data_IF_944543895284
#
_entry.id   IF_944543895284
#
_cell.length_a   1.000
_cell.length_b   1.000
_cell.length_c   1.000
_cell.angle_alpha   90.00
_cell.angle_beta   90.00
_cell.angle_gamma   90.00
#
_symmetry.space_group_name_H-M   'P 1'
#
loop_
_entity.id
_entity.type
_entity.pdbx_description
1 polymer ?
#
# COMPACT_ATOMS: atom_id res chain seq x y z
N UNK A 1 -55.76 -62.54 -2.54
CA UNK A 1 -54.56 -63.18 -1.44
C UNK A 1 -53.00 -63.16 -2.15
N UNK A 2 -52.16 -62.07 -2.28
CA UNK A 2 -50.96 -62.19 -3.25
C UNK A 2 -50.46 -60.35 -2.57
N UNK A 3 -49.99 -60.47 -1.41
CA UNK A 3 -48.64 -59.15 -0.85
C UNK A 3 -47.82 -60.12 -0.50
N UNK A 4 -46.37 -59.60 -0.57
CA UNK A 4 -45.15 -59.74 -0.08
C UNK A 4 -44.22 -60.68 -0.50
N UNK A 5 -43.50 -60.34 -2.21
CA UNK A 5 -42.17 -60.17 -2.30
C UNK A 5 -41.55 -59.18 -3.23
N UNK A 6 -40.99 -58.02 -2.95
CA UNK A 6 -40.41 -57.59 -3.51
C UNK A 6 -40.04 -55.91 -3.12
N UNK A 7 -39.44 -55.79 -1.40
CA UNK A 7 -39.28 -55.07 -0.94
C UNK A 7 -37.97 -55.70 0.16
N UNK A 8 -37.34 -56.31 -0.19
CA UNK A 8 -36.16 -56.77 0.44
C UNK A 8 -34.92 -56.45 -0.46
N UNK A 9 -34.53 -56.20 -1.30
CA UNK A 9 -33.57 -56.00 -2.44
C UNK A 9 -32.98 -54.82 -2.84
N UNK A 10 -33.96 -53.75 -2.44
CA UNK A 10 -33.80 -52.31 -2.65
C UNK A 10 -33.21 -51.29 -1.48
N UNK A 11 -32.33 -51.73 0.03
CA UNK A 11 -32.04 -51.28 0.79
C UNK A 11 -30.73 -52.03 1.29
N UNK A 12 -29.91 -52.46 0.46
CA UNK A 12 -28.43 -53.08 0.44
C UNK A 12 -27.41 -52.04 -0.68
N UNK A 13 -27.96 -51.19 -0.83
CA UNK A 13 -27.17 -50.05 -2.08
C UNK A 13 -27.47 -48.67 -1.29
N UNK A 14 -27.26 -48.18 0.19
CA UNK A 14 -27.04 -47.15 0.63
C UNK A 14 -26.54 -47.00 2.01
N UNK A 15 -25.60 -47.91 2.40
CA UNK A 15 -24.96 -48.67 3.46
C UNK A 15 -23.04 -48.80 3.14
N UNK A 16 -23.00 -48.00 1.98
CA UNK A 16 -21.63 -47.46 1.92
C UNK A 16 -21.18 -46.12 1.32
N UNK A 17 -22.19 -45.25 2.18
CA UNK A 17 -21.18 -44.33 2.30
C UNK A 17 -19.37 -44.72 3.05
N UNK A 18 -18.47 -44.46 2.19
CA UNK A 18 -17.27 -44.50 3.10
C UNK A 18 -17.20 -43.70 3.95
N UNK A 19 -17.10 -44.36 5.29
CA UNK A 19 -16.29 -43.43 6.16
C UNK A 19 -14.84 -43.15 5.10
N UNK A 20 -15.01 -42.12 4.55
CA UNK A 20 -13.98 -41.40 3.46
C UNK A 20 -13.02 -41.13 5.32
N UNK A 21 -12.26 -42.06 5.43
CA UNK A 21 -11.16 -41.02 6.36
C UNK A 21 -10.72 -40.14 5.25
N UNK A 22 -10.98 -38.80 6.07
CA UNK A 22 -9.87 -37.87 4.71
C UNK A 22 -8.22 -38.00 5.01
N UNK A 23 -8.40 -38.72 3.99
CA UNK A 23 -6.36 -38.82 3.47
C UNK A 23 -5.76 -37.69 2.73
N UNK A 24 -4.48 -38.05 3.36
CA UNK A 24 -3.57 -36.92 2.88
C UNK A 24 -3.70 -35.95 1.96
N UNK A 25 -3.22 -34.61 1.82
CA UNK A 25 -3.62 -33.82 0.48
C UNK A 25 -3.52 -34.34 -0.92
N UNK A 26 -4.42 -34.11 -1.58
CA UNK A 26 -4.58 -34.79 -2.84
C UNK A 26 -4.15 -33.74 -4.08
N UNK A 27 -4.00 -34.66 -5.25
CA UNK A 27 -3.82 -33.64 -6.56
C UNK A 27 -5.74 -32.35 -6.45
N UNK A 28 -5.33 -30.89 -6.41
CA UNK A 28 -6.18 -30.14 -6.73
C UNK A 28 -6.57 -30.05 -4.97
N UNK A 29 -6.35 -30.13 -3.87
CA UNK A 29 -6.95 -30.16 -2.93
C UNK A 29 -6.77 -28.91 -1.85
N UNK A 30 -5.90 -28.00 -2.27
CA UNK A 30 -5.96 -26.66 -2.00
C UNK A 30 -5.67 -25.50 -3.36
N UNK A 31 -6.82 -26.04 -4.31
CA UNK A 31 -6.60 -24.90 -5.67
C UNK A 31 -7.38 -23.36 -5.41
N UNK A 32 -8.70 -23.71 -4.17
CA UNK A 32 -9.34 -22.87 -4.08
C UNK A 32 -8.69 -22.11 -3.73
N UNK A 33 -8.17 -22.15 -2.70
CA UNK A 33 -6.59 -21.50 -1.43
C UNK A 33 -6.16 -20.52 -2.65
N UNK A 34 -5.17 -21.38 -3.31
CA UNK A 34 -4.38 -21.30 -4.17
C UNK A 34 -4.76 -20.40 -5.37
N UNK A 35 -6.05 -20.37 -5.92
CA UNK A 35 -6.74 -19.64 -6.98
C UNK A 35 -7.15 -17.89 -6.06
N UNK A 36 -7.25 -17.94 -4.82
CA UNK A 36 -7.80 -16.78 -4.14
C UNK A 36 -6.34 -16.17 -3.46
N UNK A 37 -5.93 -16.78 -3.35
CA UNK A 37 -3.93 -15.95 -2.92
C UNK A 37 -3.51 -15.49 -4.18
N UNK A 38 -3.66 -16.17 -5.54
CA UNK A 38 -3.14 -15.45 -6.51
C UNK A 38 -4.10 -14.50 -6.85
N UNK A 39 -4.77 -14.25 -7.02
CA UNK A 39 -5.98 -12.97 -7.46
C UNK A 39 -5.48 -12.05 -6.59
N UNK A 40 -5.14 -12.24 -4.61
CA UNK A 40 -4.90 -11.15 -4.01
C UNK A 40 -3.37 -10.74 -4.21
N UNK A 41 -2.35 -11.86 -4.65
CA UNK A 41 -1.18 -11.24 -5.42
C UNK A 41 -1.28 -10.45 -6.29
N UNK A 42 -2.25 -11.01 -7.65
CA UNK A 42 -2.24 -10.13 -8.70
C UNK A 42 -2.83 -8.71 -8.12
N UNK A 43 -3.68 -8.50 -7.70
CA UNK A 43 -4.08 -7.07 -7.10
C UNK A 43 -2.93 -6.30 -6.16
N UNK A 44 -2.63 -6.87 -5.48
CA UNK A 44 -1.46 -6.05 -4.79
C UNK A 44 -0.26 -5.90 -5.72
N UNK A 45 0.26 -6.46 -6.96
CA UNK A 45 1.18 -6.27 -7.95
C UNK A 45 0.75 -5.16 -8.87
N UNK A 46 -0.83 -5.18 -9.13
CA UNK A 46 -1.60 -4.48 -9.95
C UNK A 46 -1.62 -2.84 -9.57
N UNK A 47 -1.58 -2.88 -7.67
CA UNK A 47 -2.06 -2.27 -6.88
C UNK A 47 -0.41 -0.86 -7.09
N UNK A 48 0.44 -2.31 -7.05
CA UNK A 48 2.11 -0.63 -7.10
C UNK A 48 1.81 -0.20 -8.22
N UNK A 49 1.23 -0.21 -9.24
CA UNK A 49 1.10 0.63 -10.61
C UNK A 49 0.00 1.62 -10.19
N UNK A 50 -1.12 2.06 -9.79
CA UNK A 50 -1.77 2.84 -9.24
C UNK A 50 -0.99 4.35 -9.20
N UNK A 51 -1.15 5.45 -9.83
CA UNK A 51 -0.69 6.35 -9.65
C UNK A 51 -1.27 7.15 -8.67
N UNK A 52 -0.14 7.95 -8.13
CA UNK A 52 -0.40 8.90 -7.19
C UNK A 52 0.39 10.18 -7.24
N UNK A 53 -0.02 10.87 -8.33
CA UNK A 53 0.42 12.54 -8.67
C UNK A 53 -0.23 13.50 -7.77
N UNK A 54 0.68 14.11 -7.29
CA UNK A 54 0.28 15.05 -6.44
C UNK A 54 -0.41 16.66 -7.20
N UNK A 55 -1.26 17.36 -6.91
CA UNK A 55 -1.85 19.01 -7.61
C UNK A 55 -0.64 19.63 -7.88
N UNK A 56 -0.23 20.24 -8.90
CA UNK A 56 0.73 21.20 -9.04
C UNK A 56 0.38 23.02 -8.26
N UNK A 57 1.13 23.88 -7.69
CA UNK A 57 0.82 24.95 -7.59
C UNK A 57 0.46 25.97 -8.58
N UNK A 58 -0.67 26.29 -8.84
CA UNK A 58 -0.70 27.36 -10.27
C UNK A 58 -0.11 28.42 -10.17
N UNK A 59 0.42 28.82 -11.23
CA UNK A 59 1.06 29.72 -11.25
C UNK A 59 0.47 31.02 -11.15
N UNK A 60 -0.38 31.78 -10.94
CA UNK A 60 -1.43 32.34 -10.42
C UNK A 60 -1.37 33.01 -8.96
N UNK A 61 -0.54 32.22 -8.30
CA UNK A 61 0.09 31.82 -6.84
C UNK A 61 1.34 33.09 -6.68
N UNK A 62 2.18 32.88 -7.49
CA UNK A 62 3.40 33.92 -7.84
C UNK A 62 2.93 35.48 -8.24
N UNK A 63 2.19 35.44 -9.26
CA UNK A 63 1.56 36.34 -9.53
C UNK A 63 0.82 37.27 -8.42
N UNK A 64 0.40 36.56 -7.57
CA UNK A 64 -1.06 36.80 -6.02
C UNK A 64 0.74 37.55 -5.05
N UNK A 65 1.44 36.66 -5.47
CA UNK A 65 2.64 37.14 -4.50
C UNK A 65 3.52 38.63 -4.81
N UNK A 66 3.55 38.50 -6.35
CA UNK A 66 4.37 39.75 -6.97
C UNK A 66 3.10 40.78 -6.39
N UNK A 67 1.69 40.64 -6.76
CA UNK A 67 0.89 41.84 -6.49
C UNK A 67 0.94 42.42 -5.12
N UNK A 68 1.20 41.46 -4.19
CA UNK A 68 1.31 42.08 -2.64
C UNK A 68 3.16 42.73 -2.64
N UNK A 69 3.76 42.73 -3.10
CA UNK A 69 4.67 43.18 -2.93
C UNK A 69 5.05 44.02 -3.65
N UNK A 70 3.89 44.15 -4.69
CA UNK A 70 4.13 45.58 -5.73
C UNK A 70 3.62 46.75 -5.12
N UNK A 71 2.51 46.63 -3.71
CA UNK A 71 1.73 47.32 -3.14
C UNK A 71 2.01 47.25 -1.06
N UNK A 72 3.19 46.68 -1.03
CA UNK A 72 4.07 46.63 0.22
C UNK A 72 4.92 47.86 0.23
N UNK A 73 4.94 48.18 1.93
CA UNK A 73 5.73 49.38 1.97
C UNK A 73 7.28 49.09 1.90
N UNK A 74 7.80 50.68 1.84
CA UNK A 74 9.22 50.79 1.67
C UNK A 74 10.19 49.86 2.78
N UNK A 75 9.80 50.28 3.97
CA UNK A 75 10.39 49.33 4.90
C UNK A 75 10.58 47.94 4.67
N UNK A 76 9.31 47.36 4.12
CA UNK A 76 9.72 45.65 3.63
C UNK A 76 10.54 45.32 2.58
N UNK A 77 10.22 46.20 1.72
CA UNK A 77 10.84 46.22 0.76
C UNK A 77 12.60 46.27 0.84
N UNK A 78 13.13 47.06 1.43
CA UNK A 78 14.64 47.38 2.16
C UNK A 78 14.97 45.92 2.87
N UNK A 79 13.98 45.58 4.20
CA UNK A 79 13.61 44.43 4.41
C UNK A 79 14.37 43.08 3.70
N UNK A 80 13.67 42.92 2.97
CA UNK A 80 13.95 41.53 1.45
C UNK A 80 15.05 41.78 0.70
N UNK A 81 15.55 43.15 0.73
CA UNK A 81 16.84 44.05 -0.04
C UNK A 81 18.41 43.56 0.88
N UNK A 82 17.57 43.51 2.24
CA UNK A 82 18.50 43.40 2.97
C UNK A 82 19.20 41.72 3.09
N UNK A 83 17.74 40.61 2.95
CA UNK A 83 17.89 39.42 2.97
C UNK A 83 19.25 38.98 1.68
N UNK A 84 18.67 39.74 0.48
CA UNK A 84 19.09 39.67 -0.39
C UNK A 84 20.72 40.07 -0.77
N UNK A 85 21.17 41.57 -0.29
CA UNK A 85 22.25 41.78 -0.14
C UNK A 85 23.55 40.97 1.24
N UNK A 86 22.55 40.11 1.85
CA UNK A 86 23.20 38.91 3.04
C UNK A 86 23.95 37.48 2.30
N UNK A 87 23.18 37.44 0.92
CA UNK A 87 23.39 36.28 0.05
C UNK A 87 22.44 35.37 0.25
N UNK A 88 21.28 35.70 1.03
CA UNK A 88 20.05 34.61 1.03
C UNK A 88 19.81 34.15 2.87
N UNK A 89 18.73 34.02 2.28
CA UNK A 89 17.58 33.50 3.76
C UNK A 89 18.51 32.98 4.56
N UNK A 90 19.19 31.76 4.38
CA UNK A 90 19.86 31.38 5.14
C UNK A 90 20.89 32.04 5.99
N UNK A 91 21.57 32.66 5.47
CA UNK A 91 22.36 33.39 5.80
C UNK A 91 22.28 34.69 6.84
N UNK A 92 21.16 35.68 5.96
CA UNK A 92 20.13 36.77 7.15
C UNK A 92 20.25 36.39 8.29
N UNK A 93 19.61 34.74 8.43
CA UNK A 93 18.59 34.15 9.60
C UNK A 93 19.74 33.87 10.82
N UNK A 94 20.87 33.60 10.42
CA UNK A 94 21.85 33.33 10.78
C UNK A 94 22.93 34.77 11.85
N UNK A 95 23.23 35.75 11.09
CA UNK A 95 23.47 36.84 11.49
C UNK A 95 22.35 37.63 12.67
N UNK A 96 21.18 37.29 12.22
CA UNK A 96 20.24 38.32 13.29
C UNK A 96 20.19 37.36 14.41
N UNK A 97 20.89 36.51 14.75
CA UNK A 97 20.76 35.83 16.18
C UNK A 97 19.44 35.07 16.61
N UNK A 98 18.66 34.35 15.27
CA UNK A 98 17.58 33.49 15.69
C UNK A 98 16.06 34.52 15.84
N UNK A 99 16.39 35.60 15.71
CA UNK A 99 15.25 36.50 15.75
C UNK A 99 14.28 35.90 14.80
N UNK A 100 14.41 35.31 13.33
CA UNK A 100 13.38 34.68 13.11
C UNK A 100 13.04 33.13 12.66
N UNK A 101 13.95 32.53 13.40
CA UNK A 101 13.69 31.12 13.62
C UNK A 101 12.46 30.42 14.28
N UNK A 102 11.63 30.38 13.23
CA UNK A 102 10.11 30.05 13.08
C UNK A 102 10.45 29.27 11.41
N UNK A 103 9.60 27.98 11.22
CA UNK A 103 9.53 27.11 10.64
C UNK A 103 8.71 28.14 9.21
N UNK A 104 7.72 28.43 9.29
CA UNK A 104 6.93 29.62 8.91
C UNK A 104 7.90 30.56 7.73
N UNK A 105 9.14 31.37 8.10
CA UNK A 105 9.98 32.78 7.49
C UNK A 105 10.55 31.23 6.77
N UNK A 106 10.79 30.15 7.17
CA UNK A 106 11.91 29.54 6.18
C UNK A 106 10.79 28.87 4.94
N UNK A 107 9.46 28.75 4.71
CA UNK A 107 8.71 28.35 4.20
C UNK A 107 8.24 30.00 3.28
N UNK A 108 8.29 30.90 3.70
CA UNK A 108 7.52 32.09 3.03
C UNK A 108 8.48 32.24 2.28
N UNK A 109 9.69 32.96 3.03
CA UNK A 109 10.87 34.22 2.33
C UNK A 109 11.09 33.54 1.54
N UNK A 110 11.65 32.61 0.50
CA UNK A 110 11.98 32.30 -0.99
C UNK A 110 10.65 33.04 -1.89
N UNK A 111 9.75 33.22 -1.24
CA UNK A 111 8.44 33.30 -2.02
C UNK A 111 8.64 34.80 -2.38
N UNK A 112 8.64 35.80 -1.48
CA UNK A 112 8.82 37.11 -1.15
C UNK A 112 9.71 37.72 -2.37
N UNK A 113 11.17 36.97 -1.90
CA UNK A 113 12.23 36.85 -3.06
C UNK A 113 12.09 37.04 -4.28
N UNK A 114 11.13 35.92 -4.77
CA UNK A 114 10.78 35.54 -6.31
C UNK A 114 10.07 36.81 -6.42
N UNK A 115 8.98 37.08 -5.66
CA UNK A 115 7.76 38.11 -5.85
C UNK A 115 8.53 39.57 -5.86
N UNK A 116 9.24 39.93 -5.28
CA UNK A 116 10.08 41.07 -5.05
C UNK A 116 11.51 40.94 -6.75
N UNK A 117 11.82 40.42 -6.81
CA UNK A 117 12.58 40.02 -8.53
C UNK A 117 11.89 40.28 -9.62
N UNK A 118 10.83 39.50 -9.51
CA UNK A 118 9.91 39.73 -10.57
C UNK A 118 9.31 41.15 -10.95
N UNK A 119 8.91 41.68 -9.31
CA UNK A 119 8.53 43.20 -9.48
C UNK A 119 9.30 44.51 -10.21
N UNK A 120 10.76 43.91 -9.35
CA UNK A 120 11.82 44.76 -9.75
C UNK A 120 12.67 44.26 -10.83
N UNK A 121 12.01 43.65 -12.00
CA UNK A 121 12.87 43.28 -12.86
C UNK A 121 13.18 44.85 -13.80
N UNK A 122 14.99 44.49 -14.89
CA UNK A 122 15.21 45.42 -15.34
C UNK A 122 14.37 45.63 -16.18
N UNK A 123 13.35 46.97 -16.54
CA UNK A 123 12.99 47.49 -17.60
C UNK A 123 11.47 47.87 -17.23
N UNK A 124 11.01 47.76 -16.39
CA UNK A 124 9.99 48.45 -14.83
C UNK A 124 8.83 47.88 -15.64
N UNK A 125 8.46 46.62 -16.35
CA UNK A 125 7.79 45.97 -17.18
C UNK A 125 6.69 45.32 -16.21
N UNK A 126 6.70 45.27 -14.69
CA UNK A 126 5.72 44.81 -14.54
C UNK A 126 4.40 45.61 -14.15
N UNK A 127 5.01 46.86 -14.06
CA UNK A 127 3.94 48.14 -13.55
C UNK A 127 3.29 48.97 -14.40
N UNK A 128 3.54 48.68 -15.82
CA UNK A 128 3.16 48.07 -17.25
C UNK A 128 1.97 47.71 -17.21
N UNK A 129 2.24 46.10 -16.90
CA UNK A 129 0.94 45.10 -17.56
C UNK A 129 0.38 45.34 -16.28
N UNK A 130 0.59 45.68 -14.76
CA UNK A 130 -0.02 45.99 -13.52
C UNK A 130 -0.30 47.47 -13.29
N UNK A 131 -1.13 48.09 -14.13
CA UNK A 131 -1.05 49.98 -13.67
C UNK A 131 -2.21 50.07 -12.23
N UNK A 132 -1.64 50.78 -11.61
CA UNK A 132 -2.14 50.81 -10.15
C UNK A 132 -3.92 51.29 -10.92
N UNK A 133 -4.72 51.26 -9.84
CA UNK A 133 -5.98 51.48 -10.17
C UNK A 133 -6.32 53.38 -9.90
N UNK A 134 -6.68 53.62 -10.92
CA UNK A 134 -7.19 55.24 -10.53
C UNK A 134 -8.22 55.42 -9.52
N UNK A 135 -8.33 54.50 -8.58
CA UNK A 135 -9.80 54.58 -7.45
C UNK A 135 -9.74 55.73 -6.70
N UNK A 136 -10.03 56.27 -6.18
CA UNK A 136 -10.71 56.84 -5.05
C UNK A 136 -10.50 56.38 -3.90
N UNK A 137 -10.23 54.91 -3.77
CA UNK A 137 -10.20 54.72 -2.84
C UNK A 137 -9.12 54.53 -1.49
N UNK A 138 -8.77 54.79 -0.43
CA UNK A 138 -7.66 55.32 -0.15
C UNK A 138 -6.58 53.55 0.00
N UNK A 139 -5.15 54.26 -0.28
CA UNK A 139 -4.29 53.08 -0.55
C UNK A 139 -4.49 52.22 0.44
N UNK A 140 -4.46 52.43 1.80
CA UNK A 140 -4.64 51.36 3.08
C UNK A 140 -5.56 50.37 2.95
N UNK A 141 -6.62 50.85 2.20
CA UNK A 141 -7.79 50.13 2.30
C UNK A 141 -7.49 48.99 0.91
N UNK A 142 -6.77 49.21 -0.29
CA UNK A 142 -6.57 48.38 -1.50
C UNK A 142 -5.25 47.67 -1.01
N UNK A 143 -4.15 47.83 -0.27
CA UNK A 143 -2.96 47.00 0.57
C UNK A 143 -3.87 46.29 1.84
N UNK A 144 -4.63 46.47 2.34
CA UNK A 144 -5.29 45.74 3.06
C UNK A 144 -5.96 44.06 2.34
N UNK A 145 -7.27 44.67 1.34
CA UNK A 145 -7.84 43.57 0.65
C UNK A 145 -6.09 42.89 -0.01
N UNK A 146 -5.56 43.16 -0.29
CA UNK A 146 -4.80 42.55 -1.32
C UNK A 146 -3.79 41.89 -0.68
N UNK A 147 -3.44 42.13 0.93
CA UNK A 147 -2.93 41.23 1.66
C UNK A 147 -3.67 40.07 2.75
N UNK A 148 -4.64 40.07 2.43
CA UNK A 148 -6.04 39.21 2.86
C UNK A 148 -6.04 38.59 1.53
N UNK A 149 -5.68 38.75 0.35
CA UNK A 149 -5.76 37.78 -1.03
C UNK A 149 -4.83 36.96 -1.09
N UNK A 150 -3.42 37.48 -0.49
CA UNK A 150 -2.55 36.73 -0.66
C UNK A 150 -1.68 35.87 0.37
N UNK A 151 -2.96 36.31 1.78
CA UNK A 151 -2.71 35.27 2.79
C UNK A 151 -3.60 34.47 2.91
N UNK A 152 -4.88 34.23 1.79
CA UNK A 152 -5.85 32.96 1.55
C UNK A 152 -5.21 32.62 0.56
N UNK A 153 -4.27 32.69 -0.58
CA UNK A 153 -3.96 32.08 -1.90
C UNK A 153 -1.83 31.18 -0.65
N UNK A 154 -2.06 31.93 0.60
CA UNK A 154 -0.91 31.18 0.83
C UNK A 154 -1.61 29.77 1.55
N UNK A 155 -2.61 29.98 2.26
CA UNK A 155 -2.93 28.58 3.20
C UNK A 155 -3.21 28.31 1.85
N UNK A 156 -4.01 28.07 1.09
CA UNK A 156 -4.66 27.38 -0.34
C UNK A 156 -3.09 26.52 -1.28
N UNK A 157 -1.97 27.50 -1.35
CA UNK A 157 -0.58 27.02 -1.34
C UNK A 157 -0.21 25.67 -0.46
N UNK A 158 -0.44 25.71 0.64
CA UNK A 158 0.40 24.86 1.61
C UNK A 158 -0.93 24.01 1.58
N UNK A 159 -2.19 24.06 1.68
CA UNK A 159 -3.05 22.76 1.24
C UNK A 159 -2.06 21.83 0.13
N UNK A 160 -1.87 22.35 -1.02
CA UNK A 160 -1.54 21.78 -2.27
C UNK A 160 0.09 21.62 -2.25
N UNK A 161 0.97 21.91 -1.63
CA UNK A 161 2.10 21.97 -0.97
C UNK A 161 2.24 20.34 -0.54
N UNK A 162 1.50 20.36 0.66
CA UNK A 162 1.41 19.12 1.52
C UNK A 162 0.32 18.04 1.30
N UNK A 163 -0.28 18.30 0.34
CA UNK A 163 -1.13 16.76 -0.36
C UNK A 163 0.06 16.10 -0.62
N UNK A 164 -0.50 14.97 -0.36
CA UNK A 164 0.27 13.50 -0.32
C UNK A 164 1.60 13.12 0.48
N UNK A 165 1.30 14.16 1.49
CA UNK A 165 2.72 14.22 2.74
C UNK A 165 1.89 13.69 3.81
N UNK A 166 2.58 12.64 4.55
CA UNK A 166 1.94 12.89 6.03
C UNK A 166 2.51 13.81 6.89
N UNK A 167 2.07 13.95 8.11
CA UNK A 167 2.45 14.39 9.37
C UNK A 167 3.99 15.28 9.46
N UNK A 168 4.47 14.42 9.05
CA UNK A 168 6.47 14.44 9.40
C UNK A 168 6.45 15.17 8.07
N UNK A 169 5.92 15.33 6.88
CA UNK A 169 6.37 15.68 5.32
C UNK A 169 7.12 14.30 4.86
N UNK A 170 6.56 13.47 5.27
CA UNK A 170 6.69 12.20 4.18
C UNK A 170 6.23 12.01 3.22
N UNK A 171 6.76 11.66 1.69
CA UNK A 171 5.61 11.24 0.71
C UNK A 171 4.74 9.92 0.80
N UNK A 172 3.61 10.10 1.03
CA UNK A 172 2.13 9.03 0.96
C UNK A 172 2.87 8.02 0.07
N UNK A 173 3.09 8.25 -1.23
CA UNK A 173 3.33 7.30 -2.16
C UNK A 173 4.29 6.25 -1.68
N UNK A 174 5.39 6.60 -1.19
CA UNK A 174 6.38 5.90 -0.61
C UNK A 174 5.90 5.24 0.25
N UNK A 175 5.37 5.26 1.00
CA UNK A 175 4.72 4.62 2.25
C UNK A 175 4.24 3.30 1.52
N UNK A 176 3.00 3.79 0.90
CA UNK A 176 1.92 3.06 -0.28
C UNK A 176 2.87 1.92 -0.91
N UNK A 177 3.70 2.26 -1.35
CA UNK A 177 4.88 1.03 -2.33
C UNK A 177 5.04 0.42 -1.85
N UNK A 178 6.03 1.01 -0.26
CA UNK A 178 6.30 0.04 0.90
C UNK A 178 5.27 -1.05 1.28
N UNK A 179 4.55 -0.46 1.95
CA UNK A 179 3.31 -1.13 2.42
C UNK A 179 2.88 -2.55 1.90
N UNK A 180 3.07 -2.29 0.28
CA UNK A 180 1.95 -3.01 -0.68
C UNK A 180 3.41 -4.45 -0.68
N UNK A 181 4.78 -3.64 -0.61
CA UNK A 181 5.58 -4.60 -0.98
C UNK A 181 5.82 -5.51 0.19
N UNK A 182 6.07 -4.79 1.38
CA UNK A 182 6.09 -5.60 2.27
C UNK A 182 5.07 -6.58 3.05
N UNK A 183 3.28 -6.44 2.10
CA UNK A 183 2.43 -7.17 1.87
C UNK A 183 2.71 -8.44 1.15
N UNK A 184 3.38 -8.21 -0.13
CA UNK A 184 4.03 -9.43 -0.83
C UNK A 184 5.16 -9.92 -0.55
N UNK A 185 6.18 -8.99 -0.54
CA UNK A 185 7.61 -9.72 0.15
C UNK A 185 7.53 -10.33 1.80
N UNK A 186 6.78 -9.62 2.67
CA UNK A 186 6.98 -9.42 4.01
C UNK A 186 8.01 -8.39 4.60
N UNK A 187 8.87 -8.64 5.36
CA UNK A 187 10.58 -8.17 6.08
C UNK A 187 11.54 -9.09 6.23
N UNK A 188 12.53 -8.32 6.28
CA UNK A 188 13.75 -8.77 6.37
C UNK A 188 14.40 -9.48 4.98
N UNK A 189 14.45 -11.25 5.56
CA UNK A 189 14.72 -12.58 4.99
C UNK A 189 14.30 -12.85 3.93
N UNK A 190 12.98 -12.03 3.22
CA UNK A 190 12.29 -12.30 2.25
C UNK A 190 11.71 -10.66 1.51
N UNK A 191 12.70 -9.68 2.25
CA UNK A 191 12.41 -8.23 1.96
C UNK A 191 12.03 -8.28 0.38
N UNK A 192 11.46 -7.34 -0.24
CA UNK A 192 11.73 -6.54 -1.68
C UNK A 192 13.09 -6.19 -1.69
N UNK A 193 13.58 -6.43 -3.03
CA UNK A 193 15.65 -5.96 -3.26
C UNK A 193 14.84 -5.13 -4.00
N UNK A 194 13.60 -4.29 -4.79
CA UNK A 194 14.02 -2.88 -4.87
C UNK A 194 12.91 -2.13 -5.03
N UNK A 195 12.05 -2.64 -3.76
CA UNK A 195 10.38 -1.49 -3.85
C UNK A 195 9.30 -1.63 -4.60
N UNK A 196 9.57 -2.23 -5.54
CA UNK A 196 8.58 -2.96 -7.11
C UNK A 196 7.98 -4.11 -6.62
N UNK A 197 7.68 -4.50 -5.24
CA UNK A 197 7.42 -6.13 -5.22
C UNK A 197 8.20 -7.37 -6.08
N UNK A 198 9.45 -6.81 -6.57
CA UNK A 198 11.04 -7.72 -6.56
C UNK A 198 10.81 -8.53 -4.87
N UNK A 199 10.58 -9.58 -4.75
CA UNK A 199 11.00 -10.43 -3.37
C UNK A 199 12.67 -11.03 -3.42
N UNK A 200 13.28 -11.10 -2.58
CA UNK A 200 14.29 -11.76 -2.28
C UNK A 200 13.69 -13.32 -2.45
N UNK A 201 14.29 -14.21 -3.69
CA UNK A 201 14.05 -15.36 -3.38
C UNK A 201 14.81 -16.17 -2.33
N UNK A 202 14.53 -17.37 -2.18
CA UNK A 202 15.31 -18.89 -1.81
C UNK A 202 16.17 -19.17 -2.49
N UNK A 203 17.71 -18.95 -2.01
CA UNK A 203 18.17 -18.86 -2.78
C UNK A 203 19.68 -20.62 -2.25
N UNK A 204 19.10 -20.99 -1.50
CA UNK A 204 19.36 -22.50 -1.48
C UNK A 204 18.15 -23.77 -1.05
N UNK A 205 17.96 -24.74 -0.87
CA UNK A 205 17.54 -25.91 -0.76
C UNK A 205 17.09 -26.28 0.95
N UNK A 206 16.22 -25.55 1.38
CA UNK A 206 16.04 -25.45 2.86
C UNK A 206 15.27 -26.47 2.66
N UNK A 207 14.95 -27.47 4.15
CA UNK A 207 13.73 -28.03 4.56
C UNK A 207 12.47 -27.38 4.25
N UNK A 208 11.82 -28.07 4.11
CA UNK A 208 10.15 -27.24 4.42
C UNK A 208 10.26 -27.00 5.84
N UNK A 209 10.30 -27.70 6.60
CA UNK A 209 9.65 -27.43 8.03
C UNK A 209 10.34 -26.28 8.99
N UNK A 210 11.60 -25.71 8.20
CA UNK A 210 12.52 -24.05 8.94
C UNK A 210 11.64 -23.12 8.07
N UNK A 211 11.17 -23.44 6.62
CA UNK A 211 10.55 -22.24 5.92
C UNK A 211 9.18 -22.20 6.33
N UNK A 212 8.03 -23.06 6.07
CA UNK A 212 6.98 -23.14 5.90
C UNK A 212 6.20 -23.83 7.96
N UNK A 213 7.24 -22.95 8.70
CA UNK A 213 6.44 -22.69 9.95
C UNK A 213 5.45 -22.04 10.12
N UNK A 214 4.89 -22.35 11.20
CA UNK A 214 3.73 -21.48 11.82
C UNK A 214 4.46 -19.82 12.64
N UNK A 215 5.53 -19.97 12.72
CA UNK A 215 5.88 -18.45 12.85
C UNK A 215 6.33 -18.03 11.66
N UNK A 216 6.19 -18.46 10.67
CA UNK A 216 6.49 -18.10 9.06
C UNK A 216 5.23 -17.61 8.54
N UNK A 217 4.31 -18.09 8.93
CA UNK A 217 2.60 -17.96 8.24
C UNK A 217 2.39 -16.63 8.36
N UNK A 218 1.61 -16.13 7.10
CA UNK A 218 1.53 -14.74 7.47
C UNK A 218 2.28 -13.45 7.06
N UNK A 219 3.63 -14.00 7.61
CA UNK A 219 4.83 -13.09 6.88
C UNK A 219 4.51 -12.01 5.72
N UNK A 220 4.39 -12.89 4.85
CA UNK A 220 4.60 -12.38 3.02
C UNK A 220 3.44 -13.67 2.30
N UNK A 221 2.77 -12.61 1.50
CA UNK A 221 1.60 -13.10 0.59
C UNK A 221 2.44 -14.26 -0.46
N UNK A 222 3.42 -14.24 -0.95
CA UNK A 222 4.60 -15.31 -1.57
C UNK A 222 5.04 -16.14 -0.78
N UNK A 223 5.23 -16.48 0.08
CA UNK A 223 5.50 -17.26 1.42
C UNK A 223 4.66 -18.27 1.68
N UNK A 224 3.38 -17.69 2.26
CA UNK A 224 1.99 -18.08 1.84
C UNK A 224 1.80 -18.85 0.69
N UNK A 225 1.73 -18.55 -0.49
CA UNK A 225 1.66 -18.88 -1.85
C UNK A 225 2.32 -20.41 -1.74
N UNK A 226 3.87 -20.46 -1.37
CA UNK A 226 4.86 -21.47 -1.86
C UNK A 226 4.37 -22.76 -0.32
N UNK A 227 4.26 -22.13 0.51
CA UNK A 227 3.83 -23.08 1.24
C UNK A 227 2.77 -24.19 1.60
N UNK A 228 1.56 -22.90 1.21
CA UNK A 228 0.55 -23.91 0.28
C UNK A 228 0.71 -24.74 -0.47
N UNK A 229 1.59 -24.82 -1.45
CA UNK A 229 1.39 -25.72 -2.47
C UNK A 229 2.51 -26.65 -2.49
N UNK A 230 3.43 -26.17 -1.52
CA UNK A 230 5.04 -27.31 -1.46
C UNK A 230 4.15 -28.60 -0.93
N UNK A 231 3.98 -29.36 -1.47
CA UNK A 231 3.80 -31.09 -0.80
C UNK A 231 4.50 -32.13 -1.84
N UNK A 232 5.00 -32.76 -1.20
CA UNK A 232 5.85 -34.18 -1.70
C UNK A 232 5.01 -35.00 -2.68
N UNK A 233 4.20 -35.38 -2.18
CA UNK A 233 3.54 -36.25 -2.17
C UNK A 233 2.18 -35.89 -3.41
N UNK A 234 1.21 -34.95 -3.75
CA UNK A 234 0.63 -34.65 -4.79
C UNK A 234 0.63 -32.94 -5.48
N UNK A 235 0.26 -32.94 -6.42
CA UNK A 235 0.10 -31.86 -7.10
C UNK A 235 -0.98 -30.65 -6.68
N UNK A 236 -0.96 -30.61 -5.46
CA UNK A 236 -2.25 -29.95 -4.73
C UNK A 236 -2.74 -28.53 -4.99
N UNK A 237 -1.89 -27.58 -5.99
CA UNK A 237 -2.35 -26.33 -6.25
C UNK A 237 -3.24 -26.30 -7.74
N UNK A 238 -1.74 -27.15 -8.54
CA UNK A 238 -1.69 -27.08 -10.09
C UNK A 238 -1.15 -28.42 -10.41
N UNK A 239 -2.01 -29.08 -11.26
CA UNK A 239 -0.99 -30.14 -12.16
C UNK A 239 0.39 -29.30 -12.63
N UNK A 240 1.38 -30.26 -12.41
CA UNK A 240 2.99 -30.23 -13.00
C UNK A 240 3.22 -29.24 -12.46
N UNK A 241 3.54 -29.03 -11.32
CA UNK A 241 4.06 -27.87 -10.50
C UNK A 241 5.35 -28.29 -9.84
N UNK A 242 4.87 -29.32 -8.79
CA UNK A 242 5.41 -29.99 -8.03
C UNK A 242 6.52 -29.59 -7.32
N UNK A 243 7.28 -30.57 -8.45
CA UNK A 243 8.96 -30.55 -9.19
C UNK A 243 9.72 -28.93 -9.25
N UNK A 244 8.82 -27.79 -8.84
CA UNK A 244 9.41 -26.40 -9.28
C UNK A 244 9.52 -26.10 -7.92
N UNK A 245 8.51 -26.36 -6.49
CA UNK A 245 8.44 -25.98 -5.41
C UNK A 245 9.04 -27.03 -4.93
N UNK A 246 9.36 -28.05 -4.24
CA UNK A 246 10.03 -29.19 -3.48
C UNK A 246 10.31 -30.72 -4.19
N UNK A 247 11.28 -30.71 -3.82
CA UNK A 247 11.98 -31.97 -3.99
C UNK A 247 12.15 -33.05 -2.36
N UNK A 248 11.45 -33.89 -2.43
CA UNK A 248 11.22 -34.69 -0.78
C UNK A 248 10.97 -34.02 0.45
N UNK A 249 11.85 -33.45 1.62
CA UNK A 249 11.42 -32.99 2.00
C UNK A 249 11.64 -31.55 2.33
N UNK A 250 12.27 -30.90 0.55
CA UNK A 250 13.42 -30.19 1.01
C UNK A 250 12.56 -28.98 -0.69
N UNK A 251 12.66 -27.89 0.08
CA UNK A 251 12.36 -26.76 -1.14
C UNK A 251 13.14 -26.63 -2.23
N UNK A 252 12.91 -26.03 -3.11
CA UNK A 252 13.90 -25.59 -4.56
C UNK A 252 14.59 -24.61 -4.50
N UNK A 253 15.35 -24.36 -5.26
CA UNK A 253 15.98 -22.80 -5.24
C UNK A 253 15.09 -22.14 -5.78
N UNK A 254 14.97 -20.68 -6.12
CA UNK A 254 14.04 -20.05 -6.48
C UNK A 254 12.49 -20.13 -6.75
N UNK A 255 12.20 -21.26 -5.52
CA UNK A 255 10.89 -21.65 -5.28
C UNK A 255 9.31 -20.62 -5.15
N UNK A 256 9.72 -19.71 -4.40
CA UNK A 256 8.82 -17.81 -4.22
C UNK A 256 8.67 -17.60 -5.33
N UNK A 257 9.36 -17.64 -6.48
CA UNK A 257 9.17 -17.30 -7.86
C UNK A 257 8.58 -17.97 -8.60
N UNK A 258 8.63 -19.60 -8.17
CA UNK A 258 8.02 -20.46 -9.17
C UNK A 258 6.20 -20.38 -8.26
N UNK A 259 5.92 -20.69 -6.81
CA UNK A 259 5.05 -20.64 -6.63
C UNK A 259 3.88 -19.34 -7.35
N UNK A 260 4.73 -18.12 -7.27
CA UNK A 260 4.04 -17.18 -8.13
C UNK A 260 3.68 -17.35 -9.36
N UNK A 261 4.68 -17.77 -10.74
CA UNK A 261 4.49 -18.59 -11.52
C UNK A 261 3.64 -19.32 -11.96
N UNK A 262 2.86 -19.79 -11.24
CA UNK A 262 2.42 -20.75 -11.46
C UNK A 262 0.88 -20.03 -11.46
N UNK A 263 0.61 -19.18 -11.09
CA UNK A 263 -0.80 -18.33 -11.09
C UNK A 263 -1.33 -18.12 -12.41
N UNK A 264 -2.55 -17.98 -12.48
CA UNK A 264 -2.93 -17.64 -13.25
C UNK A 264 -2.80 -16.19 -13.56
N UNK A 265 -2.43 -15.83 -14.70
CA UNK A 265 -1.55 -14.73 -14.98
C UNK A 265 -2.71 -14.07 -15.18
N UNK A 266 -3.39 -12.81 -14.70
CA UNK A 266 -3.89 -11.39 -15.02
C UNK A 266 -3.33 -10.39 -14.03
N UNK A 267 -2.74 -9.98 -14.73
CA UNK A 267 -2.26 -8.09 -14.36
C UNK A 267 -3.57 -7.73 -14.31
N UNK A 268 -3.89 -7.26 -13.74
CA UNK A 268 -5.75 -6.52 -14.02
C UNK A 268 -4.88 -5.14 -14.83
N UNK A 269 -5.36 -4.39 -15.77
CA UNK A 269 -5.55 -3.57 -17.09
C UNK A 269 -5.71 -2.25 -16.26
N UNK A 270 -6.60 -2.65 -15.20
CA UNK A 270 -7.78 -1.37 -14.41
C UNK A 270 -8.23 -1.49 -13.48
N UNK A 271 -6.91 -2.16 -12.25
CA UNK A 271 -7.35 -2.25 -10.78
C UNK A 271 -7.82 -0.77 -10.30
N UNK A 272 -8.83 -0.70 -9.05
CA UNK A 272 -9.15 -0.32 -7.87
C UNK A 272 -8.62 -0.63 -6.72
N UNK A 273 -8.47 0.22 -5.81
CA UNK A 273 -8.58 -0.19 -4.44
C UNK A 273 -9.73 -0.90 -3.86
N UNK A 274 -10.97 -0.73 -4.40
CA UNK A 274 -11.85 -1.74 -3.66
C UNK A 274 -11.36 -3.42 -4.37
N UNK A 275 -11.20 -3.18 -5.66
CA UNK A 275 -10.60 -4.56 -6.16
C UNK A 275 -9.61 -5.61 -5.36
N UNK A 276 -8.28 -4.21 -4.94
CA UNK A 276 -7.17 -5.25 -3.80
C UNK A 276 -8.23 -5.72 -2.29
N UNK A 277 -8.97 -4.56 -2.11
CA UNK A 277 -10.10 -5.21 -0.37
C UNK A 277 -10.47 -6.24 -0.85
N UNK A 278 -11.35 -6.42 -1.83
CA UNK A 278 -12.12 -7.32 -1.87
C UNK A 278 -11.18 -8.97 -1.91
N UNK A 279 -9.97 -8.87 -3.05
CA UNK A 279 -9.33 -9.72 -3.67
C UNK A 279 -8.61 -10.46 -2.09
N UNK A 280 -8.19 -9.72 -1.20
CA UNK A 280 -7.53 -9.61 0.15
C UNK A 280 -8.29 -10.13 0.96
N UNK A 281 -9.98 -9.66 0.91
CA UNK A 281 -10.82 -10.21 1.74
C UNK A 281 -11.60 -11.62 1.57
N UNK A 282 -11.62 -12.20 0.16
CA UNK A 282 -12.24 -13.25 -0.36
C UNK A 282 -10.99 -14.49 0.58
N UNK A 283 -9.74 -14.16 0.67
CA UNK A 283 -9.16 -15.00 2.03
C UNK A 283 -9.29 -15.40 2.92
N UNK A 284 -10.16 -14.44 3.66
CA UNK A 284 -10.75 -14.60 4.75
C UNK A 284 -11.54 -15.67 4.66
N UNK A 285 -12.48 -16.00 3.86
CA UNK A 285 -13.79 -16.70 4.02
C UNK A 285 -12.93 -18.24 3.53
N UNK A 286 -11.63 -18.38 2.96
CA UNK A 286 -11.20 -20.22 3.31
C UNK A 286 -10.44 -20.28 4.51
N UNK A 287 -10.00 -19.37 5.07
CA UNK A 287 -9.13 -19.97 6.72
C UNK A 287 -10.12 -20.52 7.68
N UNK A 288 -10.13 -21.98 7.72
CA UNK A 288 -10.50 -22.54 8.60
C UNK A 288 -11.50 -23.81 7.93
N UNK A 289 -11.29 -23.25 6.67
CA UNK A 289 -12.89 -24.39 5.66
C UNK A 289 -12.07 -25.48 5.34
N UNK A 290 -11.65 -26.36 6.04
CA UNK A 290 -11.08 -27.61 5.92
C UNK A 290 -11.82 -28.34 7.30
N UNK A 291 -12.72 -29.16 6.47
CA UNK A 291 -14.52 -29.70 7.46
C UNK A 291 -13.64 -31.17 7.65
N UNK A 292 -12.67 -31.50 6.94
CA UNK A 292 -12.22 -32.94 7.57
C UNK A 292 -11.78 -33.26 8.74
N UNK A 293 -11.36 -32.33 9.49
CA UNK A 293 -10.28 -32.45 10.62
C UNK A 293 -11.04 -32.04 11.70
N UNK A 294 -10.64 -33.42 12.63
CA UNK A 294 -10.99 -33.92 13.82
C UNK A 294 -10.77 -33.04 15.28
N UNK A 295 -10.28 -31.58 14.69
CA UNK A 295 -10.21 -30.66 15.67
C UNK A 295 -10.06 -29.57 15.00
N UNK A 296 -10.68 -28.33 15.59
CA UNK A 296 -10.72 -27.19 14.60
C UNK A 296 -9.04 -25.96 14.76
N UNK A 297 -8.85 -26.11 13.35
CA UNK A 297 -7.39 -25.72 13.33
C UNK A 297 -7.59 -24.70 12.68
N UNK A 298 -6.83 -23.22 12.31
CA UNK A 298 -7.22 -21.97 11.78
C UNK A 298 -6.39 -22.11 10.62
N UNK A 299 -6.20 -22.84 9.88
CA UNK A 299 -5.28 -22.94 8.50
C UNK A 299 -5.85 -22.82 7.43
N UNK A 300 -5.23 -21.96 6.02
CA UNK A 300 -5.81 -22.33 5.13
C UNK A 300 -5.38 -23.36 4.26
N UNK A 301 -6.05 -23.66 3.55
CA UNK A 301 -5.64 -24.69 2.78
C UNK A 301 -6.30 -26.36 3.54
N UNK A 302 -5.40 -28.06 3.04
CA UNK A 302 -5.71 -28.94 3.62
C UNK A 302 -4.41 -29.40 4.86
N UNK A 303 -5.08 -29.86 5.43
CA UNK A 303 -4.72 -30.49 6.72
C UNK A 303 -4.39 -32.07 6.54
N UNK A 304 -3.59 -33.24 7.09
CA UNK A 304 -3.60 -34.72 6.82
C UNK A 304 -4.52 -34.68 8.33
N UNK A 305 -5.19 -35.55 8.22
CA UNK A 305 -6.36 -35.96 9.43
C UNK A 305 -5.34 -36.32 11.09
N UNK A 306 -4.26 -36.93 11.09
CA UNK A 306 -3.41 -37.08 11.86
C UNK A 306 -2.29 -35.88 12.31
N UNK A 307 -2.25 -34.73 11.29
CA UNK A 307 -1.37 -33.67 11.83
C UNK A 307 -1.90 -32.27 12.49
N UNK A 308 -1.25 -32.16 13.31
CA UNK A 308 -2.04 -30.43 13.96
C UNK A 308 -1.02 -28.82 13.04
N UNK A 309 -0.45 -28.99 12.59
CA UNK A 309 0.81 -27.99 11.83
C UNK A 309 0.91 -28.37 10.35
N UNK A 310 1.38 -27.24 9.74
CA UNK A 310 1.22 -27.64 7.86
C UNK A 310 3.34 -27.61 7.82
N UNK A 311 4.33 -28.00 9.16
CA UNK A 311 5.22 -27.74 9.08
C UNK A 311 5.78 -28.70 7.77
N UNK A 312 6.00 -29.91 7.87
CA UNK A 312 5.82 -31.40 7.57
C UNK A 312 5.40 -31.50 5.81
N UNK A 313 6.31 -31.75 5.12
CA UNK A 313 5.34 -32.50 3.43
C UNK A 313 3.99 -33.27 3.49
N UNK A 314 4.39 -34.69 4.85
CA UNK A 314 3.57 -35.41 4.92
C UNK A 314 1.98 -35.01 5.81
N UNK A 315 2.54 -33.37 6.21
CA UNK A 315 1.10 -33.20 7.12
C UNK A 315 0.30 -32.26 6.43
N UNK A 316 0.57 -31.57 5.12
CA UNK A 316 -0.29 -30.73 4.75
C UNK A 316 -0.16 -29.62 3.41
N UNK A 317 -0.83 -29.83 2.59
CA UNK A 317 -1.00 -28.16 1.76
C UNK A 317 -1.64 -27.26 2.38
N UNK A 318 -0.74 -26.42 3.33
CA UNK A 318 -1.67 -25.54 4.25
C UNK A 318 -0.67 -24.48 4.53
N UNK A 319 -1.39 -23.22 5.05
CA UNK A 319 -0.50 -22.06 6.06
C UNK A 319 -1.50 -22.14 7.33
N UNK A 320 -0.37 -21.98 8.27
CA UNK A 320 -1.23 -22.01 9.94
C UNK A 320 -1.34 -20.75 10.65
N UNK A 321 -2.56 -19.94 10.63
CA UNK A 321 -2.70 -18.74 11.01
C UNK A 321 -3.77 -18.58 12.47
N UNK A 322 -3.16 -20.63 13.03
CA UNK A 322 -3.60 -20.48 14.42
C UNK A 322 -3.45 -19.05 15.32
N UNK A 323 -2.49 -18.73 15.50
CA UNK A 323 -1.49 -17.46 16.41
C UNK A 323 -2.29 -16.19 16.27
N UNK A 324 -2.94 -16.15 15.23
CA UNK A 324 -3.08 -14.71 14.42
C UNK A 324 -4.83 -14.47 14.74
N UNK A 325 -5.14 -15.59 15.42
CA UNK A 325 -6.76 -15.99 15.75
C UNK A 325 -6.90 -16.12 17.37
N UNK A 326 -5.41 -16.54 18.48
CA UNK A 326 -5.62 -16.44 19.33
C UNK A 326 -5.68 -14.70 19.89
N UNK A 327 -6.16 -14.78 21.30
CA UNK A 327 -6.26 -13.60 22.00
C UNK A 327 -4.23 -13.11 22.05
N UNK A 328 -4.45 -12.04 22.19
CA UNK A 328 -4.93 -10.59 21.88
C UNK A 328 -5.31 -10.12 20.28
N UNK A 329 -5.08 -10.83 19.74
CA UNK A 329 -4.86 -10.80 18.42
C UNK A 329 -6.39 -10.36 17.80
N UNK A 330 -6.90 -9.93 16.40
CA UNK A 330 -7.52 -9.34 15.77
C UNK A 330 -8.24 -10.64 14.84
N UNK A 331 -7.72 -11.42 15.24
CA UNK A 331 -8.13 -12.43 13.62
C UNK A 331 -7.31 -12.21 12.22
N UNK A 332 -8.10 -12.72 11.17
CA UNK A 332 -7.36 -12.04 9.73
C UNK A 332 -6.69 -10.95 9.79
N UNK A 333 -7.31 -9.78 10.00
CA UNK A 333 -6.72 -8.20 10.09
C UNK A 333 -5.18 -8.39 11.00
N UNK A 334 -4.81 -9.09 12.05
CA UNK A 334 -3.70 -9.23 12.23
C UNK A 334 -2.53 -9.58 11.48
N UNK A 335 -2.79 -10.28 10.53
CA UNK A 335 -1.91 -11.40 9.92
C UNK A 335 -0.82 -10.08 8.91
N UNK A 336 0.32 -10.64 8.96
CA UNK A 336 1.46 -9.36 8.38
C UNK A 336 1.08 -8.80 7.41
N UNK A 337 0.97 -9.79 6.26
CA UNK A 337 1.20 -9.12 5.19
C UNK A 337 -0.65 -8.83 4.76
N UNK A 338 -1.98 -9.27 5.71
CA UNK A 338 -2.92 -8.15 5.25
C UNK A 338 -2.91 -7.35 6.44
N UNK A 339 -2.16 -6.98 7.35
CA UNK A 339 -1.77 -5.61 8.09
C UNK A 339 -1.21 -4.51 6.84
N UNK A 340 -0.71 -5.29 6.49
CA UNK A 340 0.23 -4.06 5.24
C UNK A 340 -0.50 -4.15 3.94
N UNK A 341 -1.35 -4.77 3.94
CA UNK A 341 -2.34 -4.27 2.38
C UNK A 341 -3.48 -3.40 2.64
N UNK A 342 -3.74 -4.02 4.25
CA UNK A 342 -4.91 -2.74 4.74
C UNK A 342 -4.25 -1.27 4.99
N UNK A 343 -3.04 -1.30 5.38
CA UNK A 343 -2.58 0.11 5.49
C UNK A 343 -1.99 0.53 4.32
N UNK A 344 -1.73 -0.09 2.92
CA UNK A 344 -1.70 0.59 1.36
C UNK A 344 -2.94 1.21 1.20
N UNK A 345 -4.03 0.40 2.05
CA UNK A 345 -5.44 1.13 1.16
C UNK A 345 -6.08 2.27 2.11
N UNK A 346 -5.52 1.98 2.89
CA UNK A 346 -5.83 3.58 4.38
C UNK A 346 -4.60 4.79 3.44
N UNK A 347 -3.50 4.45 3.55
CA UNK A 347 -2.50 5.03 2.99
C UNK A 347 -3.51 6.21 1.69
N UNK A 348 -3.47 5.43 0.58
CA UNK A 348 -4.72 5.60 -0.41
C UNK A 348 -5.57 6.50 -0.56
N UNK A 349 -6.10 5.52 0.72
CA UNK A 349 -7.32 6.92 0.82
C UNK A 349 -7.33 8.01 1.79
N UNK A 350 -6.02 8.03 2.29
CA UNK A 350 -5.50 9.71 2.76
C UNK A 350 -5.07 10.50 1.47
N UNK A 351 -4.31 10.01 0.77
CA UNK A 351 -4.11 10.18 -0.11
C UNK A 351 -5.20 11.31 -1.49
N UNK A 352 -6.31 10.18 -1.31
CA UNK A 352 -6.95 10.99 -2.43
C UNK A 352 -7.92 12.01 -1.84
N UNK A 353 -8.41 11.51 -0.36
CA UNK A 353 -8.47 12.83 0.43
C UNK A 353 -8.19 14.22 0.06
N UNK A 354 -6.67 14.08 0.76
CA UNK A 354 -5.82 15.21 0.44
C UNK A 354 -5.50 15.77 -0.84
N UNK A 355 -5.31 15.23 -2.07
CA UNK A 355 -5.63 15.31 -3.57
C UNK A 355 -6.68 15.95 -3.81
N UNK A 356 -7.73 15.50 -3.31
CA UNK A 356 -9.18 16.22 -3.84
C UNK A 356 -9.42 17.77 -3.05
N UNK A 357 -8.75 17.74 -1.76
CA UNK A 357 -8.44 19.25 -0.80
C UNK A 357 -7.91 20.13 -1.83
N UNK A 358 -6.52 19.40 -2.28
CA UNK A 358 -5.61 20.40 -3.11
C UNK A 358 -6.39 20.32 -4.28
N UNK A 359 -7.24 19.93 -5.00
CA UNK A 359 -7.60 19.90 -5.99
C UNK A 359 -8.85 21.70 -6.27
N UNK A 360 -9.46 21.15 -5.12
CA UNK A 360 -10.59 22.24 -4.27
C UNK A 360 -9.51 23.66 -4.08
N UNK A 361 -8.53 23.44 -3.57
CA UNK A 361 -7.51 24.77 -3.48
C UNK A 361 -7.00 25.71 -4.37
N UNK A 362 -7.00 24.70 -5.46
CA UNK A 362 -6.52 25.42 -7.13
C UNK A 362 -7.71 25.99 -7.49
N UNK A 363 -9.09 25.47 -7.82
CA UNK A 363 -10.49 26.11 -8.10
C UNK A 363 -10.79 27.26 -6.92
N UNK A 364 -11.39 28.41 -7.42
CA UNK A 364 -11.53 30.12 -6.59
C UNK A 364 -10.08 30.46 -6.29
#
# INVERSE_FOLDING_TARGET
MQQGLTLATLICMSAFVRDAKATAPAANDARREFTTLCAAWAAMESALKIPMEQETVPEAFAEIAAINISVAGTDWHQQIKAVKDSSGWETFKKKDNGKWDSLFWDEIMPIWIAAYDKVHAANNQWYKEHPRPTNTAPAEAVRHAINVSASLAYQKRLTITKAGQDATGAPLAARYKQQLSEAICGKAEYSSSDGNGKCKDISATPAKDTICTQANAGKALKLDLLCLCENDAAEVCKAAYKTNLISAANLQRNSLAAATACCPQKEHTAITIEHLTTAVGAVRALIGHDTDLSTAVTVLGKLNTAATDCSHSSNGACVDYTTYYAAPKTGFDSIPWVAAADGAVATYKRFQVQKQAAAQAKIR
#
